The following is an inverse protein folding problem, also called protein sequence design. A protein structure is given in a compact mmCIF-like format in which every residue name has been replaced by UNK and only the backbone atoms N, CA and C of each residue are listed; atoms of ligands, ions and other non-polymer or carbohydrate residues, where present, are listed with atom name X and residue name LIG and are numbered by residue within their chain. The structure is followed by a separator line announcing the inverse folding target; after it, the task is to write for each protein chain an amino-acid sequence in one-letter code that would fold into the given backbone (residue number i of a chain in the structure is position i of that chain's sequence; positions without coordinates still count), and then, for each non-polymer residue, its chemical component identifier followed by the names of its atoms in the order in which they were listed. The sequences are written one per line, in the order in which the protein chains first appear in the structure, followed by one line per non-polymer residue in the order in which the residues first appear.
data_IF_856221336384
#
_entry.id   IF_856221336384
#
_cell.length_a   1.000
_cell.length_b   1.000
_cell.length_c   1.000
_cell.angle_alpha   90.00
_cell.angle_beta   90.00
_cell.angle_gamma   90.00
#
_symmetry.space_group_name_H-M   'P 1'
#
loop_
_entity.id
_entity.type
_entity.pdbx_description
1 polymer ?
#
# COMPACT_ATOMS: atom_id res chain seq x y z
N UNK A 1 -31.89 16.95 -25.98
CA UNK A 1 -31.78 15.54 -26.25
C UNK A 1 -29.76 15.87 -25.94
N UNK A 2 -29.20 16.55 -25.47
CA UNK A 2 -27.83 16.47 -24.38
C UNK A 2 -27.95 15.74 -23.23
N UNK A 3 -28.84 15.85 -22.53
CA UNK A 3 -28.41 15.07 -21.19
C UNK A 3 -28.40 13.62 -21.03
N UNK A 4 -28.84 12.95 -22.03
CA UNK A 4 -29.08 11.35 -22.02
C UNK A 4 -27.26 10.71 -22.42
N UNK A 5 -26.51 11.36 -22.65
CA UNK A 5 -25.10 10.62 -23.08
C UNK A 5 -23.85 10.69 -22.11
N UNK A 6 -24.15 11.66 -21.21
CA UNK A 6 -23.26 11.45 -19.47
C UNK A 6 -23.26 10.51 -18.60
N UNK A 7 -24.18 9.88 -18.47
CA UNK A 7 -24.59 8.53 -17.84
C UNK A 7 -23.85 7.49 -18.20
N UNK A 8 -23.56 7.51 -20.03
CA UNK A 8 -23.87 5.89 -20.18
C UNK A 8 -22.16 5.53 -20.21
N UNK A 9 -21.29 6.80 -20.19
CA UNK A 9 -19.83 6.47 -19.79
C UNK A 9 -19.26 6.08 -18.16
N UNK A 10 -20.20 6.10 -17.08
CA UNK A 10 -19.95 5.76 -15.55
C UNK A 10 -20.15 4.11 -15.89
N UNK A 11 -21.49 3.67 -16.76
CA UNK A 11 -21.48 2.27 -16.77
C UNK A 11 -20.23 1.75 -17.38
N UNK A 12 -19.28 1.88 -18.47
CA UNK A 12 -18.57 0.85 -19.20
C UNK A 12 -17.20 0.84 -18.23
N UNK A 13 -17.01 2.03 -17.17
CA UNK A 13 -15.99 1.84 -16.88
C UNK A 13 -15.60 0.68 -15.19
N UNK A 14 -16.84 0.66 -14.90
CA UNK A 14 -17.12 -0.33 -13.90
C UNK A 14 -17.69 -1.78 -14.42
N UNK A 15 -17.87 -2.33 -15.33
CA UNK A 15 -17.68 -3.30 -15.96
C UNK A 15 -16.33 -3.78 -16.71
N UNK A 16 -15.54 -3.30 -16.42
CA UNK A 16 -13.81 -3.55 -17.22
C UNK A 16 -13.40 -3.85 -15.66
N UNK A 17 -13.67 -3.15 -14.15
CA UNK A 17 -13.86 -3.14 -12.77
C UNK A 17 -13.98 -4.69 -12.46
N UNK A 18 -14.79 -5.41 -13.00
CA UNK A 18 -15.31 -6.56 -12.89
C UNK A 18 -14.70 -7.62 -13.68
N UNK A 19 -14.85 -7.43 -14.76
CA UNK A 19 -13.37 -8.25 -15.64
C UNK A 19 -12.12 -9.13 -15.01
N UNK A 20 -11.67 -8.02 -14.29
CA UNK A 20 -10.19 -8.00 -13.56
C UNK A 20 -10.53 -9.05 -12.62
N UNK A 21 -11.70 -9.56 -11.88
CA UNK A 21 -11.78 -10.73 -11.00
C UNK A 21 -11.30 -11.77 -10.89
N UNK A 22 -11.68 -12.23 -12.04
CA UNK A 22 -12.05 -13.31 -12.86
C UNK A 22 -10.89 -14.15 -13.57
N UNK A 23 -9.30 -13.49 -13.28
CA UNK A 23 -8.06 -14.30 -13.88
C UNK A 23 -7.77 -15.25 -13.06
N UNK A 24 -7.63 -16.22 -13.33
CA UNK A 24 -7.20 -17.42 -12.82
C UNK A 24 -5.37 -17.30 -12.56
N UNK A 25 -5.01 -17.19 -11.12
CA UNK A 25 -3.69 -16.62 -11.25
C UNK A 25 -2.45 -18.58 -11.18
N UNK A 26 -2.64 -18.60 -12.10
CA UNK A 26 -1.34 -20.28 -12.17
C UNK A 26 -0.54 -19.63 -12.74
N UNK A 27 0.61 -19.72 -11.54
CA UNK A 27 2.15 -20.06 -11.19
C UNK A 27 2.66 -19.34 -10.22
N UNK A 28 2.83 -19.90 -9.06
CA UNK A 28 3.73 -20.07 -7.95
C UNK A 28 5.08 -19.55 -8.25
N UNK A 29 5.78 -19.59 -8.96
CA UNK A 29 6.97 -18.60 -9.73
C UNK A 29 6.84 -17.58 -10.16
N UNK A 30 5.80 -17.23 -11.15
CA UNK A 30 5.68 -16.34 -11.75
C UNK A 30 4.97 -15.34 -10.75
N UNK A 31 4.48 -15.62 -9.55
CA UNK A 31 3.72 -15.06 -8.36
C UNK A 31 4.54 -14.34 -7.57
N UNK A 32 6.27 -14.80 -7.37
CA UNK A 32 6.91 -14.02 -6.79
C UNK A 32 7.47 -12.56 -7.21
N UNK A 33 8.08 -13.00 -8.63
CA UNK A 33 7.99 -12.30 -9.12
C UNK A 33 7.20 -10.63 -9.77
N UNK A 34 5.65 -11.40 -10.00
CA UNK A 34 4.69 -10.38 -10.18
C UNK A 34 3.92 -9.85 -8.76
N UNK A 35 4.56 -10.36 -7.76
CA UNK A 35 4.33 -9.51 -6.48
C UNK A 35 5.43 -8.54 -6.50
N UNK A 36 7.10 -9.31 -6.75
CA UNK A 36 7.84 -7.72 -7.17
C UNK A 36 7.72 -6.85 -7.79
N UNK A 37 7.00 -7.03 -8.79
CA UNK A 37 6.21 -6.01 -9.43
C UNK A 37 5.53 -4.94 -9.34
N UNK A 38 4.34 -5.88 -8.90
CA UNK A 38 2.59 -5.51 -8.03
C UNK A 38 4.02 -3.83 -6.97
N UNK A 39 4.74 -4.79 -6.10
CA UNK A 39 5.18 -3.87 -5.10
C UNK A 39 6.33 -2.55 -5.28
N UNK A 40 7.10 -2.57 -6.75
CA UNK A 40 7.39 -1.94 -7.44
C UNK A 40 6.31 -0.53 -7.91
N UNK A 41 5.29 -1.24 -8.74
CA UNK A 41 4.23 -0.12 -8.93
C UNK A 41 3.69 0.35 -7.71
N UNK A 42 3.48 -0.11 -6.84
CA UNK A 42 3.16 0.94 -5.51
C UNK A 42 4.13 1.56 -5.27
N UNK A 43 5.04 1.34 -5.63
CA UNK A 43 6.47 2.55 -5.19
C UNK A 43 6.32 3.55 -6.16
N UNK A 44 5.83 3.60 -7.30
CA UNK A 44 6.19 4.67 -8.28
C UNK A 44 4.72 5.25 -7.89
N UNK A 45 3.44 4.89 -7.12
CA UNK A 45 2.03 5.37 -6.65
C UNK A 45 2.20 6.16 -5.92
N UNK A 46 2.95 5.86 -4.78
CA UNK A 46 3.42 6.79 -3.08
C UNK A 46 4.46 7.56 -3.95
N UNK A 47 5.16 7.88 -4.91
CA UNK A 47 6.02 8.96 -5.29
C UNK A 47 5.35 9.70 -6.34
N UNK A 48 4.27 9.51 -6.94
CA UNK A 48 3.01 10.47 -7.46
C UNK A 48 2.29 11.02 -6.21
N UNK A 49 1.81 10.14 -5.48
CA UNK A 49 0.73 10.90 -4.06
C UNK A 49 2.26 12.02 -3.34
N UNK A 50 2.95 11.53 -3.22
CA UNK A 50 4.16 12.20 -2.37
C UNK A 50 4.04 13.66 -3.31
N UNK A 51 4.55 13.37 -4.18
CA UNK A 51 4.82 14.86 -4.85
C UNK A 51 3.59 15.98 -5.31
N UNK A 52 2.08 14.66 -5.51
CA UNK A 52 1.21 15.79 -5.26
C UNK A 52 0.67 16.54 -4.09
N UNK A 53 0.39 15.49 -2.94
CA UNK A 53 1.25 16.33 -2.04
C UNK A 53 1.80 17.40 -1.68
N UNK A 54 3.38 17.69 -2.13
CA UNK A 54 4.09 18.44 -2.07
C UNK A 54 3.59 19.68 -2.52
N UNK A 55 3.15 20.06 -3.90
CA UNK A 55 2.47 20.44 -4.64
C UNK A 55 1.20 20.93 -4.09
N UNK A 56 0.57 20.51 -3.93
CA UNK A 56 -0.86 21.09 -2.85
C UNK A 56 -0.35 21.96 -1.31
N UNK A 57 0.85 21.41 -0.66
CA UNK A 57 1.25 21.88 0.48
C UNK A 57 2.03 23.50 0.06
N UNK A 58 3.05 23.58 -1.04
CA UNK A 58 2.82 25.35 -1.05
C UNK A 58 1.63 25.79 -2.06
N UNK A 59 0.77 25.69 -2.07
CA UNK A 59 -0.37 26.21 -3.25
C UNK A 59 -1.15 27.55 -2.10
N UNK A 60 -1.22 28.62 -2.29
CA UNK A 60 -2.08 29.58 -1.52
C UNK A 60 -3.55 29.29 -1.32
N UNK A 61 -3.46 28.98 0.00
CA UNK A 61 -5.08 28.67 0.12
C UNK A 61 -6.18 30.35 0.29
N UNK A 62 -7.04 29.56 -1.01
CA UNK A 62 -8.23 30.61 -0.98
C UNK A 62 -9.14 31.32 0.08
N UNK A 63 -9.12 29.85 0.79
CA UNK A 63 -9.97 30.14 1.81
C UNK A 63 -9.50 29.70 3.49
N UNK A 64 -9.48 30.72 4.32
CA UNK A 64 -9.19 30.39 5.78
C UNK A 64 -9.58 29.18 6.40
N UNK A 65 -9.45 27.88 6.13
CA UNK A 65 -10.05 27.13 6.83
C UNK A 65 -9.68 26.79 8.52
N UNK A 66 -10.30 26.39 9.33
CA UNK A 66 -9.88 26.25 10.37
C UNK A 66 -9.16 24.34 10.90
N UNK A 67 -9.69 24.30 9.79
CA UNK A 67 -9.09 22.52 9.81
C UNK A 67 -7.70 22.25 8.40
N UNK A 68 -6.63 21.88 8.77
CA UNK A 68 -5.90 21.49 7.54
C UNK A 68 -4.93 20.41 7.52
N UNK A 69 -5.20 20.02 6.32
CA UNK A 69 -4.22 18.37 5.95
C UNK A 69 -2.82 18.93 6.71
N UNK A 70 -2.56 17.83 7.24
CA UNK A 70 -0.93 17.44 7.97
C UNK A 70 -0.28 16.76 6.84
N UNK A 71 0.37 17.71 5.83
CA UNK A 71 1.32 17.28 4.80
C UNK A 71 2.34 16.61 5.44
N UNK A 72 3.10 16.84 6.65
CA UNK A 72 4.36 16.42 7.17
C UNK A 72 3.82 14.77 8.29
N UNK A 73 2.54 14.72 8.67
CA UNK A 73 2.82 13.21 9.00
C UNK A 73 2.59 12.39 7.83
N UNK A 74 1.38 12.74 6.73
CA UNK A 74 1.48 11.91 5.54
C UNK A 74 2.97 11.90 5.14
N UNK A 75 3.27 12.66 4.93
CA UNK A 75 5.12 12.54 4.52
C UNK A 75 5.91 11.23 5.09
N UNK A 76 5.63 11.70 6.81
CA UNK A 76 6.10 10.17 7.41
C UNK A 76 5.38 8.72 7.38
N UNK A 77 4.38 8.74 7.03
CA UNK A 77 3.70 7.52 7.08
C UNK A 77 3.80 7.00 5.55
N UNK A 78 4.33 8.05 4.20
CA UNK A 78 4.57 7.50 2.86
C UNK A 78 6.05 6.73 3.04
N UNK A 79 7.28 7.83 3.99
CA UNK A 79 8.51 6.89 4.16
C UNK A 79 8.59 5.97 4.76
N UNK A 80 7.22 5.32 5.83
CA UNK A 80 6.81 4.74 6.69
C UNK A 80 6.62 3.07 5.68
N UNK A 81 5.96 3.53 5.18
CA UNK A 81 5.48 2.78 4.03
C UNK A 81 6.40 2.39 3.19
N UNK A 82 7.06 2.92 2.65
CA UNK A 82 8.06 2.66 1.32
C UNK A 82 9.65 1.93 1.90
N UNK A 83 9.96 2.51 3.22
CA UNK A 83 10.86 1.72 3.91
C UNK A 83 10.12 -0.06 4.21
N UNK A 84 9.37 0.21 4.51
CA UNK A 84 8.44 -1.95 5.07
C UNK A 84 8.32 -2.96 3.22
N UNK A 85 8.66 -1.88 2.09
CA UNK A 85 8.02 -2.07 0.85
C UNK A 85 9.95 -2.82 0.72
N UNK A 86 10.40 -1.55 0.67
CA UNK A 86 12.18 -1.41 0.30
C UNK A 86 12.68 -3.08 0.86
N UNK A 87 12.79 -3.06 2.24
CA UNK A 87 12.86 -4.04 3.23
C UNK A 87 12.53 -5.26 2.93
N UNK A 88 11.37 -5.57 2.08
CA UNK A 88 10.47 -6.70 1.65
C UNK A 88 11.39 -6.92 0.22
N UNK A 89 11.79 -5.70 -0.70
CA UNK A 89 12.43 -6.34 -1.87
C UNK A 89 13.79 -6.55 -1.71
N UNK A 90 14.14 -6.10 -0.83
CA UNK A 90 15.52 -5.92 -1.01
C UNK A 90 16.14 -6.56 0.31
N UNK A 91 15.43 -8.08 0.61
CA UNK A 91 16.24 -9.14 1.74
C UNK A 91 17.39 -8.96 1.90
N UNK A 92 17.86 -8.59 3.09
CA UNK A 92 19.34 -8.66 2.90
C UNK A 92 19.74 -10.10 2.98
N UNK A 93 20.52 -10.29 1.87
CA UNK A 93 21.07 -11.81 1.23
C UNK A 93 22.69 -12.73 2.50
N UNK A 94 21.19 -13.45 3.27
CA UNK A 94 21.73 -14.02 4.02
C UNK A 94 21.92 -15.27 3.43
N UNK A 95 23.42 -16.44 3.58
CA UNK A 95 23.63 -17.21 3.89
C UNK A 95 22.54 -17.66 5.11
N UNK A 96 22.16 -19.32 4.45
CA UNK A 96 20.91 -20.12 5.35
C UNK A 96 21.09 -19.32 6.78
N UNK A 97 19.81 -18.52 7.50
CA UNK A 97 19.73 -17.92 8.82
C UNK A 97 19.20 -19.39 9.25
N UNK A 98 19.86 -19.50 10.56
CA UNK A 98 19.36 -21.05 11.43
C UNK A 98 18.19 -19.92 11.69
N UNK A 99 16.85 -20.88 11.75
CA UNK A 99 15.40 -20.50 12.11
C UNK A 99 15.72 -20.66 13.67
N UNK A 100 15.29 -19.41 14.14
CA UNK A 100 15.11 -19.55 15.57
C UNK A 100 14.12 -20.26 15.93
N UNK A 101 13.85 -21.29 16.15
CA UNK A 101 12.49 -21.61 16.86
C UNK A 101 11.84 -20.50 17.80
N UNK A 102 10.37 -20.43 17.24
CA UNK A 102 9.69 -19.65 17.71
C UNK A 102 9.19 -20.19 19.38
N UNK A 103 10.21 -20.26 20.26
CA UNK A 103 9.51 -20.99 21.50
C UNK A 103 8.01 -20.57 21.75
N UNK A 104 7.37 -21.68 21.53
CA UNK A 104 5.81 -21.31 21.75
C UNK A 104 5.69 -21.51 23.12
N UNK A 105 5.17 -20.89 23.70
CA UNK A 105 5.10 -20.57 25.18
C UNK A 105 4.75 -19.66 26.03
N UNK A 106 3.31 -18.57 25.03
CA UNK A 106 3.11 -17.48 25.29
C UNK A 106 2.01 -18.17 26.78
N UNK A 107 2.21 -18.83 27.68
CA UNK A 107 1.57 -18.97 28.76
C UNK A 107 2.30 -18.90 30.06
N UNK A 108 2.41 -17.74 30.98
CA UNK A 108 3.00 -17.53 32.15
C UNK A 108 1.97 -18.34 32.96
N UNK A 109 1.93 -19.27 34.05
CA UNK A 109 1.16 -19.98 35.01
C UNK A 109 1.79 -19.19 36.02
N UNK A 110 1.18 -18.18 36.71
CA UNK A 110 1.63 -17.54 38.06
C UNK A 110 1.56 -18.95 38.98
N UNK A 111 2.21 -19.79 39.55
CA UNK A 111 1.74 -20.68 40.53
C UNK A 111 1.00 -19.63 41.49
N UNK A 112 -0.23 -19.85 42.27
CA UNK A 112 -0.93 -19.34 43.15
C UNK A 112 0.11 -20.33 44.56
N UNK A 113 0.84 -19.82 45.89
CA UNK A 113 0.74 -20.42 46.97
C UNK A 113 -0.59 -20.27 47.20
N UNK A 114 -0.84 -21.57 48.08
CA UNK A 114 -0.09 -22.10 49.21
C UNK A 114 0.27 -23.83 49.57
#
# INVERSE_FOLDING_TARGET
MMATVLFRSTQAFCAIVWAFLLTPHAAYSADESAQRTRLTLVMRQLDSIERMAKHSSVQPRVTPSRYHFDYERLHHDIQRVRQGIQDYLSPPRAQPRDVVELVGGYRNEQEPSP
#
